data_IF_076486902397
#
_entry.id   IF_076486902397
#
_cell.length_a   1.000
_cell.length_b   1.000
_cell.length_c   1.000
_cell.angle_alpha   90.00
_cell.angle_beta   90.00
_cell.angle_gamma   90.00
#
_symmetry.space_group_name_H-M   'P 1'
#
loop_
_entity.id
_entity.type
_entity.pdbx_description
1 polymer ?
#
# COMPACT_ATOMS: atom_id res chain seq x y z
N UNK A 1 -17.47 -17.11 -4.89
CA UNK A 1 -16.41 -17.92 -4.85
C UNK A 1 -15.43 -17.06 -4.85
N UNK A 2 -14.70 -16.38 -3.65
CA UNK A 2 -14.03 -15.73 -3.32
C UNK A 2 -12.07 -16.58 -4.21
N UNK A 3 -12.09 -15.57 -5.47
CA UNK A 3 -10.68 -15.95 -6.15
C UNK A 3 -9.50 -15.72 -5.20
N UNK A 4 -8.95 -16.75 -4.50
CA UNK A 4 -7.91 -16.47 -4.12
C UNK A 4 -6.20 -16.48 -5.06
N UNK A 5 -5.39 -15.66 -5.17
CA UNK A 5 -4.60 -15.21 -5.99
C UNK A 5 -3.26 -15.54 -5.27
N UNK A 6 -2.52 -16.77 -5.75
CA UNK A 6 -0.86 -17.09 -5.01
C UNK A 6 -0.18 -16.40 -6.46
N UNK A 7 0.89 -15.58 -5.41
CA UNK A 7 2.23 -15.15 -6.25
C UNK A 7 3.44 -15.80 -5.86
N UNK A 8 4.60 -16.28 -6.13
CA UNK A 8 5.90 -16.46 -5.49
C UNK A 8 6.10 -15.22 -5.61
N UNK A 9 7.08 -14.48 -4.69
CA UNK A 9 7.99 -13.29 -4.81
C UNK A 9 9.32 -13.43 -4.02
N UNK A 10 10.30 -13.40 -4.64
CA UNK A 10 11.72 -13.29 -4.09
C UNK A 10 12.28 -12.37 -3.24
N UNK A 11 12.70 -12.15 -1.69
CA UNK A 11 12.58 -11.43 -1.33
C UNK A 11 14.36 -11.34 -1.10
N UNK A 12 15.29 -10.00 -0.87
CA UNK A 12 16.27 -10.27 -0.30
C UNK A 12 17.10 -10.82 1.30
N UNK A 13 17.79 -11.45 1.47
CA UNK A 13 18.06 -12.23 2.54
C UNK A 13 17.91 -11.10 4.05
N UNK A 14 17.73 -9.85 4.26
CA UNK A 14 17.74 -8.88 5.14
C UNK A 14 16.29 -8.74 5.24
N UNK A 15 15.51 -8.48 4.04
CA UNK A 15 14.30 -8.51 4.29
C UNK A 15 13.11 -10.20 4.70
N UNK A 16 14.05 -10.87 4.03
CA UNK A 16 13.85 -12.35 4.37
C UNK A 16 13.96 -12.59 6.06
N UNK A 17 14.80 -12.24 6.72
CA UNK A 17 15.35 -12.07 8.26
C UNK A 17 14.33 -11.35 9.09
N UNK A 18 14.09 -9.78 8.68
CA UNK A 18 12.67 -9.30 8.80
C UNK A 18 11.45 -9.90 9.06
N UNK A 19 10.99 -10.49 7.85
CA UNK A 19 9.52 -11.14 7.77
C UNK A 19 9.83 -12.42 9.18
N UNK A 20 10.42 -12.99 9.00
CA UNK A 20 10.62 -13.96 9.40
C UNK A 20 10.91 -13.80 11.07
N UNK A 21 11.53 -12.97 11.34
CA UNK A 21 11.85 -12.22 13.30
C UNK A 21 10.13 -11.62 13.34
N UNK A 22 9.51 -11.26 12.47
CA UNK A 22 8.15 -10.99 12.60
C UNK A 22 7.01 -11.96 12.57
N UNK A 23 7.02 -13.26 12.43
CA UNK A 23 6.42 -14.24 12.73
C UNK A 23 6.49 -15.33 13.42
N UNK A 24 8.27 -15.04 14.20
CA UNK A 24 8.51 -15.89 15.18
C UNK A 24 8.22 -15.27 16.60
N UNK A 25 8.02 -13.57 16.27
CA UNK A 25 7.54 -12.79 17.53
C UNK A 25 6.22 -13.47 17.89
N UNK A 26 5.30 -13.94 16.74
CA UNK A 26 4.00 -14.50 17.06
C UNK A 26 3.00 -13.36 16.59
N UNK A 27 3.65 -11.92 16.00
CA UNK A 27 2.91 -10.98 15.92
C UNK A 27 1.88 -10.89 14.41
N UNK A 28 2.32 -11.94 13.32
CA UNK A 28 1.89 -12.53 12.56
C UNK A 28 1.74 -13.65 12.17
N UNK A 29 1.01 -14.78 11.80
CA UNK A 29 1.15 -16.50 11.54
C UNK A 29 1.52 -16.38 10.22
N UNK A 30 1.66 -16.26 9.41
CA UNK A 30 2.39 -15.88 8.06
C UNK A 30 2.58 -15.13 7.27
N UNK A 31 4.27 -15.42 6.30
CA UNK A 31 4.81 -14.72 5.46
C UNK A 31 3.87 -13.89 4.69
N UNK A 32 2.74 -14.62 4.10
CA UNK A 32 1.98 -13.59 3.61
C UNK A 32 1.20 -12.76 3.99
N UNK A 33 0.98 -12.73 5.28
CA UNK A 33 0.38 -11.62 6.15
C UNK A 33 1.33 -10.08 6.10
N UNK A 34 2.43 -11.01 6.49
CA UNK A 34 3.36 -9.45 6.96
C UNK A 34 3.89 -8.92 5.78
N UNK A 35 3.50 -9.28 4.01
CA UNK A 35 3.80 -9.34 2.75
C UNK A 35 2.26 -8.57 2.56
N UNK A 36 1.19 -8.37 2.93
CA UNK A 36 -0.36 -8.16 2.84
C UNK A 36 -0.14 -6.72 3.38
N UNK A 37 0.57 -6.73 4.67
CA UNK A 37 0.16 -5.60 5.24
C UNK A 37 1.21 -4.69 4.74
N UNK A 38 2.68 -4.85 4.78
CA UNK A 38 3.49 -3.75 4.05
C UNK A 38 3.00 -3.58 2.72
N UNK A 39 1.98 -4.16 2.27
CA UNK A 39 1.47 -3.93 0.63
C UNK A 39 0.16 -2.16 0.64
N UNK A 40 -0.43 -3.04 1.87
CA UNK A 40 -1.56 -2.14 2.76
C UNK A 40 -0.77 -0.87 2.83
N UNK A 41 0.27 -0.83 3.77
CA UNK A 41 1.17 0.27 4.09
C UNK A 41 1.63 0.97 2.65
N UNK A 42 2.28 0.40 2.16
CA UNK A 42 2.83 1.54 0.19
C UNK A 42 1.52 1.44 -0.40
N UNK A 43 0.55 0.91 -0.18
CA UNK A 43 -0.93 1.43 -1.01
C UNK A 43 -1.20 3.03 -0.40
N UNK A 44 -1.55 3.17 1.08
CA UNK A 44 -1.67 4.17 1.41
C UNK A 44 -0.50 5.34 1.36
N UNK A 45 0.57 5.06 0.89
CA UNK A 45 1.43 5.98 0.74
C UNK A 45 1.47 6.20 -0.82
N UNK A 46 0.77 5.81 -1.61
CA UNK A 46 0.93 5.91 -3.05
C UNK A 46 -0.31 6.45 -3.71
N UNK A 47 -1.37 6.26 -2.51
CA UNK A 47 -2.78 6.51 -3.02
C UNK A 47 -2.89 7.71 -2.01
N UNK A 48 -1.84 8.02 -1.33
CA UNK A 48 -1.81 9.82 -0.89
C UNK A 48 -0.95 10.15 -2.23
N UNK A 49 -2.44 11.14 -3.31
CA UNK A 49 -1.41 11.62 -4.51
C UNK A 49 -0.23 12.80 -3.90
N UNK A 50 0.27 13.14 -4.71
CA UNK A 50 1.01 14.56 -4.49
C UNK A 50 0.10 15.58 -3.96
N UNK A 51 -0.42 15.38 -2.30
CA UNK A 51 -1.25 16.13 -2.28
C UNK A 51 -0.69 18.22 -2.58
N UNK A 52 -1.54 18.73 -3.74
CA UNK A 52 -1.22 20.16 -3.98
C UNK A 52 -0.21 20.10 -5.60
N UNK A 53 -1.10 20.02 -6.51
CA UNK A 53 -0.39 20.98 -7.47
C UNK A 53 -1.45 20.63 -8.59
N UNK A 54 -2.71 21.56 -9.18
CA UNK A 54 -3.43 21.53 -10.36
C UNK A 54 -5.24 20.82 -10.22
N UNK A 55 -5.85 21.57 -9.17
CA UNK A 55 -6.56 22.00 -9.09
C UNK A 55 -7.05 23.34 -9.66
N UNK A 56 -6.80 24.07 -10.34
CA UNK A 56 -7.13 25.56 -10.80
C UNK A 56 -8.44 26.15 -10.35
N UNK A 57 -8.33 26.96 -9.88
CA UNK A 57 -10.29 27.65 -8.76
C UNK A 57 -10.83 27.65 -10.65
N UNK A 58 -11.78 27.05 -10.21
CA UNK A 58 -12.95 26.85 -11.41
C UNK A 58 -13.47 28.55 -11.86
N UNK A 59 -13.29 28.50 -12.99
CA UNK A 59 -14.05 29.95 -13.60
C UNK A 59 -14.78 30.23 -12.66
N UNK A 60 -15.03 31.35 -12.40
CA UNK A 60 -16.04 32.22 -11.80
C UNK A 60 -17.13 32.27 -13.08
N UNK A 61 -18.16 31.50 -13.09
CA UNK A 61 -19.30 32.18 -13.74
C UNK A 61 -19.85 33.01 -13.37
N UNK A 62 -19.23 34.27 -13.65
CA UNK A 62 -19.64 35.60 -13.56
C UNK A 62 -19.71 36.01 -15.37
N UNK A 63 -21.16 35.71 -15.79
CA UNK A 63 -21.73 36.21 -16.44
C UNK A 63 -23.56 36.52 -15.47
N UNK A 64 -23.27 37.93 -15.02
CA UNK A 64 -24.61 38.26 -14.41
C UNK A 64 -24.80 39.33 -15.79
N UNK A 65 -26.23 39.80 -15.95
CA UNK A 65 -27.54 39.03 -16.38
C UNK A 65 -28.15 39.30 -17.75
#
# INVERSE_FOLDING_TARGET
>A
MSRRISQSISLTPELDRFVQTLVASGRYQTVSEVVRDGLRLLQERVALPPSSLAQPPAPSSGHDP
#
